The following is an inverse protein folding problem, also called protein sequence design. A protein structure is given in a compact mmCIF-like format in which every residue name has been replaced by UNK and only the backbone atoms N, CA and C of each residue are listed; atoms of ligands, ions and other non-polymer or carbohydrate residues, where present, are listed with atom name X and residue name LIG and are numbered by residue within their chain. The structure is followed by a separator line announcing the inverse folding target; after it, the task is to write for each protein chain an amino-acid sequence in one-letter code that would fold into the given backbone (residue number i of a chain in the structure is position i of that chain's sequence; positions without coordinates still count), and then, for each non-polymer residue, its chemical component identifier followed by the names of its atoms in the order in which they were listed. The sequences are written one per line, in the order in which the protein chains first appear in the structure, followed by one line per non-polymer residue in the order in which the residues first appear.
data_IF_849295149132
#
_entry.id   IF_849295149132
#
_cell.length_a   1.000
_cell.length_b   1.000
_cell.length_c   1.000
_cell.angle_alpha   90.00
_cell.angle_beta   90.00
_cell.angle_gamma   90.00
#
_symmetry.space_group_name_H-M   'P 1'
#
loop_
_entity.id
_entity.type
_entity.pdbx_description
1 polymer ?
#
# COMPACT_ATOMS: atom_id res chain seq x y z
N UNK A 1 11.43 -12.20 23.58
CA UNK A 1 11.47 -10.81 22.45
C UNK A 1 10.47 -10.70 21.88
N UNK A 2 9.34 -9.31 21.84
CA UNK A 2 8.05 -9.70 21.01
C UNK A 2 8.66 -9.58 19.75
N UNK A 3 8.35 -10.66 18.60
CA UNK A 3 8.58 -10.71 17.43
C UNK A 3 7.80 -9.75 17.06
N UNK A 4 8.46 -8.34 16.50
CA UNK A 4 7.69 -6.89 15.65
C UNK A 4 7.78 -7.44 14.59
N UNK A 5 6.01 -7.45 13.96
CA UNK A 5 6.08 -7.46 12.84
C UNK A 5 6.32 -6.50 11.77
N UNK A 6 6.46 -6.57 10.40
CA UNK A 6 7.35 -6.11 9.32
C UNK A 6 6.14 -4.58 9.05
N UNK A 7 4.86 -4.46 9.60
CA UNK A 7 4.52 -2.95 9.56
C UNK A 7 5.06 -2.21 10.96
N UNK A 8 4.90 -2.98 11.95
CA UNK A 8 5.65 -2.52 13.17
C UNK A 8 7.59 -2.24 12.98
N UNK A 9 8.25 -2.66 12.33
CA UNK A 9 9.18 -2.69 12.02
C UNK A 9 9.38 -1.22 10.94
N UNK A 10 8.73 -1.52 9.90
CA UNK A 10 8.58 0.08 8.96
C UNK A 10 8.15 1.29 10.03
N UNK A 11 7.18 1.42 10.74
CA UNK A 11 6.55 2.61 11.76
C UNK A 11 8.20 3.17 12.89
N UNK A 12 8.35 1.88 13.22
CA UNK A 12 9.74 2.26 14.13
C UNK A 12 11.20 3.32 12.99
N UNK A 13 11.25 2.48 11.71
CA UNK A 13 12.74 3.20 10.35
C UNK A 13 11.75 4.79 10.23
N UNK A 14 10.27 4.85 10.77
CA UNK A 14 9.88 6.19 9.76
C UNK A 14 9.19 7.06 11.15
N UNK A 15 9.88 6.55 12.04
CA UNK A 15 9.34 7.99 13.32
C UNK A 15 8.26 8.04 13.33
N UNK A 16 7.00 6.89 13.22
CA UNK A 16 5.83 6.84 13.52
C UNK A 16 5.81 5.93 14.84
N UNK A 17 4.59 6.51 16.08
CA UNK A 17 4.96 6.19 17.16
C UNK A 17 4.62 4.50 17.52
N UNK A 18 5.09 3.75 18.48
CA UNK A 18 5.27 2.04 18.68
C UNK A 18 3.48 1.82 18.27
N UNK A 19 3.37 1.27 17.77
CA UNK A 19 2.25 0.20 17.71
C UNK A 19 1.77 0.11 18.92
N UNK A 20 2.06 -0.50 20.07
CA UNK A 20 1.58 -0.45 21.26
C UNK A 20 0.66 0.72 21.94
N UNK A 21 0.95 1.93 21.31
CA UNK A 21 -0.02 2.78 22.01
C UNK A 21 -0.83 3.18 20.98
N UNK A 22 -1.41 1.99 20.56
CA UNK A 22 -2.73 2.41 19.47
C UNK A 22 -3.54 1.48 19.87
N UNK A 23 -3.37 0.55 20.68
CA UNK A 23 -4.53 -0.71 21.20
C UNK A 23 -4.48 -0.74 23.13
N UNK A 24 -5.84 -0.55 23.26
CA UNK A 24 -6.01 -0.74 24.84
C UNK A 24 -5.41 0.39 26.02
N UNK A 25 -6.53 0.79 26.56
CA UNK A 25 -7.61 0.81 27.18
C UNK A 25 -8.39 2.04 27.88
N UNK A 26 -9.77 1.89 28.25
CA UNK A 26 -10.39 3.09 28.39
C UNK A 26 -11.12 4.58 27.99
N UNK A 27 -12.67 4.18 27.79
CA UNK A 27 -13.46 5.08 27.19
C UNK A 27 -13.48 6.48 27.71
N UNK A 28 -12.41 6.87 28.69
CA UNK A 28 -12.45 8.30 28.84
C UNK A 28 -11.86 9.37 29.06
N UNK A 29 -10.52 9.23 28.71
CA UNK A 29 -9.77 10.38 28.34
C UNK A 29 -9.50 11.11 27.07
N UNK A 30 -9.85 12.16 26.75
CA UNK A 30 -9.12 13.62 25.71
C UNK A 30 -7.94 13.37 25.78
N UNK A 31 -7.57 13.11 24.78
CA UNK A 31 -6.06 13.18 24.31
C UNK A 31 -5.82 14.82 24.10
N UNK A 32 -4.97 15.31 25.13
CA UNK A 32 -4.62 16.31 25.17
C UNK A 32 -3.39 16.74 24.82
N UNK A 33 -2.68 17.06 23.21
CA UNK A 33 -2.17 17.24 23.48
C UNK A 33 -1.16 18.67 23.89
N UNK A 34 -0.52 18.22 24.83
CA UNK A 34 -0.09 19.64 25.78
C UNK A 34 0.76 20.39 24.49
N UNK A 35 0.66 21.30 23.71
CA UNK A 35 1.41 22.22 23.19
C UNK A 35 1.62 23.50 23.92
N UNK A 36 3.34 23.21 24.67
CA UNK A 36 3.89 24.30 25.62
C UNK A 36 3.57 25.35 24.40
N UNK A 37 3.21 26.43 25.41
CA UNK A 37 2.96 27.66 24.66
C UNK A 37 4.36 28.78 24.29
N UNK A 38 4.73 28.79 23.30
CA UNK A 38 5.56 29.95 22.46
C UNK A 38 5.17 30.89 22.00
N UNK A 39 5.91 32.28 21.83
CA UNK A 39 4.90 33.69 21.83
C UNK A 39 4.51 33.83 20.05
N UNK A 40 3.83 34.62 19.34
CA UNK A 40 2.96 34.80 18.87
C UNK A 40 3.90 35.51 17.03
N UNK A 41 5.21 36.06 17.72
CA UNK A 41 5.81 36.61 16.78
C UNK A 41 6.90 35.87 15.78
N UNK A 42 7.34 34.15 15.81
CA UNK A 42 8.32 33.30 15.13
C UNK A 42 7.38 32.68 14.32
N UNK A 43 5.99 32.91 13.99
CA UNK A 43 5.47 31.93 12.83
C UNK A 43 5.37 32.04 11.93
N UNK A 44 6.27 33.34 10.87
CA UNK A 44 6.21 33.47 9.62
C UNK A 44 7.73 32.27 9.23
N UNK A 45 8.76 32.69 10.14
CA UNK A 45 9.96 31.77 9.61
C UNK A 45 9.76 30.56 9.99
N UNK A 46 8.89 30.11 10.84
CA UNK A 46 8.57 28.38 11.51
C UNK A 46 8.21 27.86 10.40
N UNK A 47 7.07 28.09 9.81
CA UNK A 47 6.03 27.66 8.80
C UNK A 47 7.22 27.33 7.60
N UNK A 48 7.69 27.85 7.35
CA UNK A 48 9.23 27.53 5.92
C UNK A 48 10.43 26.45 6.49
N UNK A 49 10.33 26.28 8.05
CA UNK A 49 11.45 25.63 8.63
C UNK A 49 10.34 23.99 8.78
N UNK A 50 9.53 24.33 9.16
CA UNK A 50 8.45 22.83 9.54
C UNK A 50 8.13 21.61 8.46
N UNK A 51 8.28 22.42 7.34
CA UNK A 51 8.23 21.50 6.06
C UNK A 51 9.56 21.17 5.56
N UNK A 52 10.34 21.04 6.31
CA UNK A 52 11.62 20.98 6.12
C UNK A 52 12.09 19.21 7.16
N UNK A 53 11.15 18.73 7.75
CA UNK A 53 11.84 17.70 8.87
C UNK A 53 11.27 16.61 8.88
N UNK A 54 10.58 16.42 7.78
CA UNK A 54 9.70 14.48 7.70
C UNK A 54 10.00 13.87 6.73
N UNK A 55 11.01 14.42 5.62
CA UNK A 55 11.57 13.68 4.27
C UNK A 55 12.28 12.94 4.46
N UNK A 56 12.49 12.13 5.30
CA UNK A 56 13.66 10.91 5.40
C UNK A 56 12.77 9.68 4.95
N UNK A 57 11.34 9.78 4.39
CA UNK A 57 10.93 8.67 4.45
C UNK A 57 10.92 8.23 2.55
N UNK A 58 10.94 8.75 1.28
CA UNK A 58 11.46 8.09 0.01
C UNK A 58 12.48 8.60 -0.77
N UNK A 59 13.54 7.99 -0.70
CA UNK A 59 15.13 7.96 -1.25
C UNK A 59 15.18 8.21 -2.49
N UNK A 60 14.13 7.53 -3.65
CA UNK A 60 14.04 7.50 -5.17
C UNK A 60 13.69 8.90 -5.71
N UNK A 61 14.05 10.29 -6.14
CA UNK A 61 13.64 11.40 -6.38
C UNK A 61 12.45 11.19 -7.39
N UNK A 62 12.55 10.17 -8.51
CA UNK A 62 11.34 10.23 -9.29
C UNK A 62 10.02 9.90 -8.58
N UNK A 63 10.33 8.55 -7.41
CA UNK A 63 8.86 8.35 -6.35
C UNK A 63 8.55 9.84 -5.61
N UNK A 64 9.45 10.38 -5.28
CA UNK A 64 9.53 11.71 -4.42
C UNK A 64 8.20 12.48 -4.93
N UNK A 65 9.07 12.97 -6.76
CA UNK A 65 7.96 13.53 -7.26
C UNK A 65 6.57 13.33 -7.45
N UNK A 66 6.42 11.96 -7.31
CA UNK A 66 5.05 11.66 -7.69
C UNK A 66 4.23 11.75 -6.40
N UNK A 67 4.91 11.15 -5.29
CA UNK A 67 4.46 11.32 -3.90
C UNK A 67 4.08 12.90 -3.50
N UNK A 68 5.01 13.84 -4.23
CA UNK A 68 4.57 15.73 -3.84
C UNK A 68 3.00 15.64 -4.86
N UNK A 69 3.02 15.31 -5.90
CA UNK A 69 2.08 15.25 -6.99
C UNK A 69 0.67 14.94 -6.34
N UNK A 70 0.67 13.22 -5.73
CA UNK A 70 -0.01 13.01 -5.22
C UNK A 70 -0.69 13.74 -3.90
N UNK A 71 0.24 14.15 -2.96
CA UNK A 71 -0.22 14.93 -2.07
C UNK A 71 -0.53 16.58 -2.10
N UNK A 72 -0.48 16.98 -3.16
CA UNK A 72 -1.70 18.00 -3.62
C UNK A 72 -2.68 17.87 -4.85
N UNK A 73 -2.82 16.43 -5.14
CA UNK A 73 -3.92 16.31 -6.18
C UNK A 73 -5.38 17.01 -5.01
N UNK A 74 -6.10 17.42 -6.17
CA UNK A 74 -7.81 17.77 -5.98
C UNK A 74 -8.70 17.19 -6.84
N UNK A 75 -8.17 16.03 -7.62
CA UNK A 75 -9.16 15.83 -9.02
C UNK A 75 -10.47 15.07 -8.52
N UNK A 76 -10.29 14.52 -7.38
CA UNK A 76 -11.84 13.98 -6.81
C UNK A 76 -12.05 14.30 -5.57
N UNK A 77 -13.10 15.27 -5.50
CA UNK A 77 -13.97 15.94 -4.34
C UNK A 77 -13.78 15.70 -3.28
N UNK A 78 -14.83 14.35 -3.65
CA UNK A 78 -15.22 13.73 -2.38
C UNK A 78 -14.14 13.32 -1.00
N UNK A 79 -12.84 12.61 -2.39
CA UNK A 79 -11.61 11.19 -1.61
C UNK A 79 -11.13 12.94 -0.99
N UNK A 80 -10.62 13.87 -1.78
CA UNK A 80 -10.09 14.98 -1.04
C UNK A 80 -10.51 15.49 0.29
N UNK A 81 -11.93 15.41 0.45
CA UNK A 81 -12.36 16.10 1.46
C UNK A 81 -12.28 15.32 2.79
N UNK A 82 -12.39 13.96 2.54
CA UNK A 82 -12.60 13.06 3.77
C UNK A 82 -11.17 12.13 3.71
N UNK A 83 -10.16 12.18 3.53
CA UNK A 83 -8.83 11.54 3.78
C UNK A 83 -8.34 12.63 4.83
N UNK A 84 -7.54 11.18 5.24
CA UNK A 84 -6.78 11.95 6.53
C UNK A 84 -4.79 12.31 5.84
N UNK A 85 -5.27 11.00 5.36
CA UNK A 85 -3.40 11.12 4.48
C UNK A 85 -3.55 10.38 3.28
N UNK A 86 -2.56 11.00 2.29
CA UNK A 86 -2.71 10.31 1.12
C UNK A 86 -1.86 9.12 1.67
N UNK A 87 -2.06 7.73 0.89
CA UNK A 87 -1.47 6.25 1.26
C UNK A 87 -0.56 5.94 0.24
N UNK A 88 0.57 6.39 -0.30
CA UNK A 88 1.35 6.21 -1.61
C UNK A 88 2.00 4.84 -1.27
N UNK A 89 2.53 4.32 -0.47
CA UNK A 89 3.07 2.96 -0.84
C UNK A 89 4.02 2.76 0.35
N UNK A 90 4.72 2.06 0.53
CA UNK A 90 5.70 1.13 1.60
C UNK A 90 6.47 0.09 1.09
N UNK A 91 7.85 -0.12 1.59
CA UNK A 91 8.73 -1.20 1.42
C UNK A 91 10.12 -0.95 0.37
N UNK A 92 10.47 -1.25 -0.30
CA UNK A 92 11.91 -1.03 -1.48
C UNK A 92 11.44 -0.74 -2.39
N UNK A 93 11.96 0.62 -2.91
CA UNK A 93 11.75 1.01 -3.96
C UNK A 93 12.56 0.53 -5.01
N UNK A 94 13.04 -0.44 -4.78
CA UNK A 94 13.79 -0.96 -6.22
C UNK A 94 13.59 -2.64 -5.62
N UNK A 95 12.10 -3.06 -5.65
CA UNK A 95 11.92 -4.33 -5.24
C UNK A 95 11.41 -5.44 -6.51
N UNK A 96 11.94 -6.50 -6.60
CA UNK A 96 11.59 -7.53 -7.49
C UNK A 96 9.97 -7.83 -7.31
N UNK A 97 9.32 -7.95 -6.50
CA UNK A 97 8.04 -7.63 -6.48
C UNK A 97 6.98 -6.63 -5.79
N UNK A 98 6.21 -5.80 -6.56
CA UNK A 98 4.83 -5.49 -6.25
C UNK A 98 3.81 -5.99 -5.61
N UNK A 99 3.23 -5.85 -4.08
CA UNK A 99 1.66 -6.05 -4.17
C UNK A 99 0.90 -5.23 -4.46
N UNK A 100 -0.11 -5.63 -5.44
CA UNK A 100 -1.39 -4.57 -5.41
C UNK A 100 -2.73 -4.65 -5.10
N UNK A 101 -3.32 -3.44 -4.57
CA UNK A 101 -4.35 -3.37 -3.93
C UNK A 101 -5.13 -2.63 -4.18
N UNK A 102 -6.26 -2.51 -4.39
CA UNK A 102 -7.41 -1.39 -4.91
C UNK A 102 -6.70 0.30 -4.12
N UNK A 103 -7.60 -0.28 -2.80
CA UNK A 103 -7.86 1.56 -1.98
C UNK A 103 -7.26 1.30 -0.72
N UNK A 104 -6.98 2.06 -0.24
CA UNK A 104 -6.93 2.37 1.20
C UNK A 104 -8.01 2.35 2.28
N UNK A 105 -8.13 1.55 3.59
CA UNK A 105 -9.02 1.14 4.39
C UNK A 105 -8.93 2.37 5.49
N UNK A 106 -9.31 2.27 6.46
CA UNK A 106 -9.69 3.53 7.80
C UNK A 106 -8.32 3.24 8.17
N UNK A 107 -7.67 2.40 8.69
CA UNK A 107 -6.28 2.38 8.81
C UNK A 107 -4.97 3.07 8.07
N UNK A 108 -5.06 2.12 7.05
CA UNK A 108 -4.34 3.39 6.14
C UNK A 108 -4.14 4.71 6.09
N UNK A 109 -5.77 4.99 5.89
CA UNK A 109 -6.05 6.51 5.98
C UNK A 109 -5.24 7.49 7.13
N UNK A 110 -5.71 6.52 8.38
CA UNK A 110 -5.13 7.49 9.44
C UNK A 110 -3.94 7.63 9.44
N UNK A 111 -2.99 6.18 9.06
CA UNK A 111 -1.59 6.34 9.34
C UNK A 111 -0.53 6.67 8.00
N UNK A 112 -1.23 7.04 6.98
CA UNK A 112 -0.73 7.01 5.61
C UNK A 112 0.08 6.08 4.96
N UNK A 113 -0.14 4.87 5.12
CA UNK A 113 0.61 3.57 4.64
C UNK A 113 -0.26 2.33 4.33
N UNK A 114 -0.38 1.68 3.37
CA UNK A 114 -0.80 0.85 2.31
C UNK A 114 -0.57 -0.44 3.75
N UNK A 115 -2.06 -1.36 3.70
CA UNK A 115 -2.14 -2.48 4.11
C UNK A 115 -1.36 -2.33 6.05
N UNK A 116 -1.55 -1.57 6.69
CA UNK A 116 -1.50 -1.66 8.23
C UNK A 116 -2.62 -2.11 9.02
N UNK A 117 -3.76 -2.28 8.51
CA UNK A 117 -4.70 -2.66 8.94
C UNK A 117 -5.21 -4.26 9.53
N UNK A 118 -6.24 -5.01 9.99
CA UNK A 118 -6.30 -6.41 9.90
C UNK A 118 -5.50 -7.41 9.00
N UNK A 119 -6.30 -6.90 7.94
CA UNK A 119 -5.79 -7.34 6.31
C UNK A 119 -4.06 -7.01 6.42
N UNK A 120 -3.78 -6.01 6.23
CA UNK A 120 -2.01 -5.47 6.13
C UNK A 120 -1.26 -6.57 7.23
N UNK A 121 -2.08 -6.98 8.20
CA UNK A 121 -1.23 -7.95 9.44
C UNK A 121 -1.19 -9.18 8.71
N UNK A 122 -2.14 -9.32 7.66
CA UNK A 122 -2.14 -10.61 7.32
C UNK A 122 -1.45 -11.07 6.10
N UNK A 123 -1.13 -9.96 5.38
CA UNK A 123 -0.10 -9.98 3.95
C UNK A 123 0.80 -9.96 4.47
N UNK A 124 1.51 -8.89 5.90
CA UNK A 124 2.81 -9.39 6.50
C UNK A 124 3.09 -10.84 6.94
N UNK A 125 2.49 -11.37 7.63
CA UNK A 125 2.26 -12.56 7.97
C UNK A 125 2.78 -13.66 7.19
N UNK A 126 1.84 -13.44 5.61
CA UNK A 126 2.17 -14.16 4.73
C UNK A 126 3.48 -13.99 4.05
N UNK A 127 3.98 -12.78 3.99
CA UNK A 127 5.58 -12.25 3.44
C UNK A 127 6.12 -13.14 4.29
N UNK A 128 6.33 -13.05 5.72
CA UNK A 128 7.14 -13.43 6.59
C UNK A 128 6.86 -14.78 6.22
N UNK A 129 6.02 -15.94 6.47
CA UNK A 129 6.00 -17.13 6.25
C UNK A 129 6.86 -17.73 5.36
N UNK A 130 6.66 -17.16 4.16
CA UNK A 130 7.00 -17.30 2.90
C UNK A 130 8.71 -16.66 2.87
N UNK A 131 9.38 -16.30 3.82
CA UNK A 131 10.70 -15.15 3.56
C UNK A 131 10.46 -14.54 2.96
N UNK A 132 9.85 -13.68 2.01
CA UNK A 132 10.37 -12.56 1.15
C UNK A 132 10.54 -11.89 2.25
N UNK A 133 12.07 -11.44 1.58
CA UNK A 133 13.01 -10.37 1.94
C UNK A 133 12.61 -9.26 2.44
N UNK A 134 12.52 -8.25 3.27
CA UNK A 134 11.88 -6.61 3.38
C UNK A 134 12.24 -5.82 2.68
N UNK A 135 13.77 -6.01 1.70
CA UNK A 135 14.39 -5.47 1.02
C UNK A 135 13.88 -6.08 -0.73
N UNK A 136 13.12 -6.73 -0.98
CA UNK A 136 12.75 -7.62 -2.08
C UNK A 136 10.91 -6.94 -2.53
N UNK A 137 10.42 -6.22 -1.55
CA UNK A 137 9.14 -5.98 -2.10
C UNK A 137 8.73 -4.47 -2.01
N UNK A 138 7.66 -4.04 -2.49
CA UNK A 138 6.72 -2.57 -2.25
C UNK A 138 5.46 -3.00 -2.58
N UNK A 139 4.59 -2.77 -1.39
CA UNK A 139 3.19 -2.71 -1.54
C UNK A 139 2.58 -0.90 -1.67
N UNK A 140 1.11 -1.17 -2.19
CA UNK A 140 0.95 -0.31 -3.18
C UNK A 140 -0.71 -0.37 -3.46
N UNK A 141 -1.36 0.76 -3.05
CA UNK A 141 -2.76 0.62 -3.99
C UNK A 141 -2.94 1.29 -5.12
N UNK A 142 -4.05 1.01 -6.29
CA UNK A 142 -4.17 1.31 -7.43
C UNK A 142 -4.73 3.25 -7.16
N UNK A 143 -5.56 3.31 -5.98
CA UNK A 143 -6.13 4.56 -5.25
C UNK A 143 -4.83 4.80 -4.76
N UNK A 144 -5.16 5.97 -4.28
CA UNK A 144 -3.89 7.06 -3.18
C UNK A 144 -4.76 7.53 -1.72
N UNK A 145 -6.21 7.50 -1.92
CA UNK A 145 -6.91 8.03 -0.79
C UNK A 145 -8.17 7.19 -1.01
N UNK A 146 -8.50 7.02 0.57
CA UNK A 146 -10.07 6.11 0.98
C UNK A 146 -10.71 6.60 0.60
N UNK A 147 -11.64 6.24 0.12
CA UNK A 147 -13.40 6.22 -0.29
C UNK A 147 -14.14 6.25 0.83
N UNK A 148 -15.04 7.23 0.75
CA UNK A 148 -16.02 7.08 2.20
C UNK A 148 -16.43 5.78 2.37
N UNK A 149 -16.45 5.48 3.86
CA UNK A 149 -17.21 4.15 4.03
C UNK A 149 -16.52 2.92 3.78
N UNK A 150 -15.26 2.93 2.93
CA UNK A 150 -14.44 2.30 2.60
C UNK A 150 -15.39 1.54 1.11
N UNK A 151 -16.42 2.16 0.93
CA UNK A 151 -17.02 2.13 -0.39
C UNK A 151 -16.00 1.56 -1.75
N UNK A 152 -16.18 0.99 -2.60
CA UNK A 152 -15.35 0.97 -4.03
C UNK A 152 -15.22 1.90 -4.75
N UNK A 153 -14.26 2.16 -5.31
CA UNK A 153 -13.92 3.46 -5.96
C UNK A 153 -14.50 3.63 -7.00
N UNK A 154 -15.37 4.74 -7.46
CA UNK A 154 -15.97 5.25 -8.39
C UNK A 154 -14.86 4.85 -9.47
N UNK A 155 -15.51 4.45 -11.24
CA UNK A 155 -14.32 4.83 -12.55
C UNK A 155 -13.89 6.10 -12.63
N UNK A 156 -14.43 6.83 -11.90
CA UNK A 156 -13.93 8.33 -12.33
C UNK A 156 -12.58 8.36 -11.18
N UNK A 157 -12.75 8.11 -9.96
CA UNK A 157 -11.73 8.04 -9.29
C UNK A 157 -10.39 7.47 -9.67
N UNK A 158 -10.82 6.21 -10.28
CA UNK A 158 -9.88 4.87 -10.54
C UNK A 158 -9.06 6.30 -12.08
N UNK A 159 -9.90 6.69 -12.81
CA UNK A 159 -9.14 7.14 -14.26
C UNK A 159 -8.44 8.55 -13.53
N UNK A 160 -9.00 9.15 -12.46
CA UNK A 160 -8.26 10.44 -11.69
C UNK A 160 -6.98 10.30 -10.98
N UNK A 161 -6.40 8.55 -10.67
CA UNK A 161 -5.79 7.96 -9.95
C UNK A 161 -4.56 7.35 -11.08
N UNK A 162 -5.10 6.55 -12.02
CA UNK A 162 -4.52 6.04 -12.77
C UNK A 162 -3.09 6.34 -13.44
N UNK A 163 -2.69 7.81 -13.75
CA UNK A 163 -1.44 8.11 -14.04
C UNK A 163 -0.54 8.17 -12.73
N UNK A 164 -0.97 8.50 -11.39
CA UNK A 164 0.21 8.07 -10.42
C UNK A 164 0.39 6.71 -9.84
N UNK A 165 -0.50 5.92 -10.50
CA UNK A 165 -0.38 4.68 -10.62
C UNK A 165 0.87 3.88 -11.17
N UNK A 166 0.33 4.32 -12.75
CA UNK A 166 1.14 3.58 -13.71
C UNK A 166 2.31 4.45 -13.39
N UNK A 167 2.90 5.39 -13.51
CA UNK A 167 4.48 6.00 -13.27
C UNK A 167 4.82 5.59 -12.11
N UNK A 168 4.29 5.32 -10.99
CA UNK A 168 4.98 4.84 -9.83
C UNK A 168 5.03 2.84 -10.11
N UNK A 169 4.59 2.30 -10.44
CA UNK A 169 4.70 0.63 -11.24
C UNK A 169 6.21 0.66 -12.03
N UNK A 170 5.71 1.81 -13.33
CA UNK A 170 7.33 2.30 -13.74
C UNK A 170 8.36 2.41 -13.85
N UNK A 171 8.27 3.40 -12.44
CA UNK A 171 9.79 3.48 -11.49
C UNK A 171 10.17 2.28 -10.70
N UNK A 172 9.07 1.63 -10.14
CA UNK A 172 9.52 0.47 -9.20
C UNK A 172 10.14 -0.40 -10.10
N UNK A 173 9.78 -0.81 -11.07
CA UNK A 173 10.03 -1.90 -12.50
C UNK A 173 10.11 -3.42 -12.06
N UNK A 174 9.47 -3.66 -11.55
CA UNK A 174 9.42 -5.15 -10.44
C UNK A 174 9.32 -6.04 -11.72
N UNK A 175 10.48 -7.02 -11.07
CA UNK A 175 10.41 -8.86 -11.85
C UNK A 175 9.18 -9.38 -11.73
N UNK A 176 8.28 -8.94 -10.56
CA UNK A 176 6.69 -9.76 -10.60
C UNK A 176 5.76 -9.00 -9.75
N UNK A 177 4.32 -8.72 -10.24
CA UNK A 177 3.15 -8.12 -9.28
C UNK A 177 2.43 -9.30 -8.88
N UNK A 178 1.85 -9.16 -7.83
CA UNK A 178 1.16 -9.76 -6.82
C UNK A 178 -0.43 -8.88 -6.28
N UNK A 179 -1.34 -9.17 -7.39
CA UNK A 179 -2.66 -8.92 -7.57
C UNK A 179 -3.36 -8.99 -6.65
N UNK A 180 -3.57 -8.55 -5.53
CA UNK A 180 -5.04 -8.99 -3.87
C UNK A 180 -5.82 -8.10 -4.55
N UNK A 181 -6.85 -9.36 -4.78
CA UNK A 181 -8.40 -9.37 -5.55
C UNK A 181 -8.41 -9.26 -5.96
N UNK A 182 -10.20 -9.26 -6.60
CA UNK A 182 -10.48 -8.95 -7.96
C UNK A 182 -9.56 -7.12 -8.51
N UNK A 183 -10.37 -6.44 -7.81
CA UNK A 183 -9.93 -4.92 -7.89
C UNK A 183 -8.73 -4.54 -8.05
N UNK A 184 -7.79 -5.29 -7.26
CA UNK A 184 -6.17 -5.35 -7.37
C UNK A 184 -5.78 -6.19 -8.62
N UNK A 185 -6.36 -6.92 -9.07
CA UNK A 185 -6.07 -7.30 -10.30
C UNK A 185 -6.49 -6.61 -11.60
N UNK A 186 -7.67 -6.27 -11.40
CA UNK A 186 -8.49 -5.22 -12.71
C UNK A 186 -7.87 -4.41 -12.72
N UNK A 187 -6.96 -3.45 -11.99
CA UNK A 187 -6.44 -2.16 -12.24
C UNK A 187 -4.73 -2.86 -13.02
N UNK A 188 -4.70 -4.08 -13.05
CA UNK A 188 -2.95 -4.15 -13.98
C UNK A 188 -3.56 -4.90 -15.27
N UNK A 189 -5.03 -5.60 -15.74
CA UNK A 189 -5.18 -6.57 -16.21
C UNK A 189 -6.66 -6.54 -16.81
N UNK A 190 -7.18 -6.49 -17.93
CA UNK A 190 -8.62 -6.25 -18.51
C UNK A 190 -9.05 -7.74 -18.10
N UNK A 191 -10.17 -7.82 -17.35
CA UNK A 191 -10.69 -8.87 -16.80
C UNK A 191 -12.10 -8.68 -16.59
N UNK A 192 -13.01 -9.65 -17.15
CA UNK A 192 -14.25 -9.13 -17.36
C UNK A 192 -15.18 -9.67 -15.55
N UNK A 193 -15.44 -8.76 -15.20
CA UNK A 193 -15.78 -8.42 -13.97
C UNK A 193 -17.31 -9.43 -13.58
N UNK A 194 -17.76 -10.52 -14.67
CA UNK A 194 -18.73 -11.07 -14.41
C UNK A 194 -18.10 -12.65 -14.10
N UNK A 195 -16.80 -13.12 -14.26
CA UNK A 195 -16.27 -13.93 -14.14
C UNK A 195 -15.80 -14.52 -12.84
N UNK A 196 -15.98 -15.73 -12.18
CA UNK A 196 -15.61 -16.01 -10.88
C UNK A 196 -13.76 -15.81 -11.18
N UNK A 197 -13.51 -14.75 -9.97
CA UNK A 197 -11.75 -14.30 -9.76
C UNK A 197 -10.99 -15.65 -9.44
N UNK A 198 -11.54 -16.62 -9.04
CA UNK A 198 -11.18 -18.39 -8.85
C UNK A 198 -10.21 -18.16 -10.73
N UNK A 199 -10.59 -18.15 -11.54
CA UNK A 199 -10.08 -18.06 -12.72
C UNK A 199 -9.02 -17.53 -13.12
N UNK A 200 -8.81 -16.44 -12.39
CA UNK A 200 -7.69 -15.51 -12.65
C UNK A 200 -6.53 -16.19 -11.81
N UNK A 201 -6.74 -16.77 -11.02
CA UNK A 201 -5.72 -17.23 -10.03
C UNK A 201 -4.72 -18.94 -10.66
N UNK A 202 -3.37 -19.16 -10.20
CA UNK A 202 -2.93 -20.10 -10.72
C UNK A 202 -2.47 -20.16 -12.14
N UNK A 203 -1.80 -18.94 -12.49
CA UNK A 203 -1.88 -18.61 -13.94
C UNK A 203 -0.66 -17.37 -13.92
N UNK A 204 0.09 -16.99 -15.14
CA UNK A 204 0.86 -16.11 -15.18
C UNK A 204 -0.06 -14.84 -16.35
N UNK A 205 -0.15 -13.72 -15.44
CA UNK A 205 -0.86 -12.89 -17.02
C UNK A 205 0.25 -11.78 -16.98
N UNK A 206 -0.07 -11.06 -17.90
CA UNK A 206 0.91 -9.93 -18.29
C UNK A 206 0.43 -8.13 -18.32
N UNK A 207 1.31 -7.48 -17.49
CA UNK A 207 0.86 -5.95 -17.22
C UNK A 207 2.26 -5.02 -18.28
N UNK A 208 1.79 -4.74 -19.26
CA UNK A 208 2.90 -3.62 -20.21
C UNK A 208 2.91 -2.89 -18.97
N UNK A 209 4.33 -2.56 -18.59
CA UNK A 209 5.18 -1.73 -17.99
C UNK A 209 5.86 -1.01 -18.91
N UNK A 210 5.66 0.46 -19.54
CA UNK A 210 6.52 1.07 -20.62
C UNK A 210 6.80 0.01 -21.60
N UNK A 211 7.74 -0.09 -22.00
CA UNK A 211 8.20 -1.31 -23.01
C UNK A 211 8.18 -2.84 -22.69
N UNK A 212 8.16 -2.97 -21.65
CA UNK A 212 8.32 -4.45 -21.08
C UNK A 212 7.05 -5.21 -20.60
N UNK A 213 6.70 -6.81 -20.55
CA UNK A 213 5.54 -7.23 -20.13
C UNK A 213 6.29 -7.69 -18.88
N UNK A 214 6.07 -7.47 -17.85
CA UNK A 214 5.60 -7.57 -16.48
C UNK A 214 4.37 -8.96 -16.02
N UNK A 215 5.44 -9.80 -15.39
CA UNK A 215 4.27 -11.53 -14.88
C UNK A 215 3.91 -10.41 -14.08
N UNK A 216 1.93 -10.91 -13.96
CA UNK A 216 1.18 -10.58 -12.43
C UNK A 216 0.38 -12.09 -12.14
N UNK A 217 0.81 -12.43 -11.20
CA UNK A 217 0.09 -13.32 -10.37
C UNK A 217 -1.00 -13.03 -9.46
N UNK A 218 -2.25 -13.40 -9.69
CA UNK A 218 -3.49 -13.11 -9.11
C UNK A 218 -3.48 -13.79 -7.83
N UNK A 219 -3.92 -13.32 -6.57
CA UNK A 219 -4.61 -13.75 -5.45
C UNK A 219 -5.52 -13.53 -5.08
N UNK A 220 -6.20 -13.93 -3.78
CA UNK A 220 -7.51 -13.51 -3.02
C UNK A 220 -7.03 -12.56 -2.01
N UNK A 221 -7.46 -11.38 -1.92
CA UNK A 221 -7.14 -10.14 -1.13
C UNK A 221 -7.06 -10.55 0.58
N UNK A 222 -6.47 -10.18 1.32
CA UNK A 222 -6.34 -10.64 2.65
C UNK A 222 -7.69 -10.26 3.23
N UNK A 223 -8.58 -9.02 3.04
CA UNK A 223 -9.83 -8.90 4.08
C UNK A 223 -10.82 -9.49 3.28
N UNK A 224 -11.06 -10.69 2.33
CA UNK A 224 -11.61 -12.02 2.00
C UNK A 224 -11.26 -12.80 2.84
N UNK A 225 -9.53 -13.54 2.80
CA UNK A 225 -9.47 -14.42 3.90
C UNK A 225 -9.76 -14.32 5.09
N UNK A 226 -9.86 -12.96 5.87
CA UNK A 226 -10.12 -12.89 7.00
C UNK A 226 -11.62 -13.14 7.18
N UNK A 227 -12.63 -12.97 6.32
CA UNK A 227 -13.84 -13.35 6.55
C UNK A 227 -14.15 -14.77 5.59
N UNK A 228 -13.26 -15.88 4.87
CA UNK A 228 -13.22 -17.08 4.61
C UNK A 228 -12.26 -17.87 5.03
N UNK A 229 -11.71 -18.21 6.18
CA UNK A 229 -10.27 -18.26 6.10
C UNK A 229 -9.97 -19.75 5.52
N UNK A 230 -10.93 -21.08 5.26
CA UNK A 230 -10.67 -22.25 4.84
C UNK A 230 -10.21 -21.95 3.28
N UNK A 231 -10.24 -20.61 2.52
CA UNK A 231 -10.00 -20.27 1.48
C UNK A 231 -8.22 -19.95 1.39
N UNK A 232 -7.57 -19.59 2.72
CA UNK A 232 -5.98 -19.28 2.79
C UNK A 232 -5.29 -20.47 1.95
N UNK A 233 -5.45 -21.51 2.15
CA UNK A 233 -4.57 -22.77 1.09
C UNK A 233 -4.44 -22.06 -0.32
N UNK A 234 -5.63 -21.70 -0.53
CA UNK A 234 -5.30 -21.11 -2.35
C UNK A 234 -4.33 -19.81 -2.02
N UNK A 235 -4.33 -18.81 -1.29
CA UNK A 235 -3.23 -18.18 -1.04
C UNK A 235 -1.94 -18.78 -0.91
N UNK A 236 -1.79 -19.47 -0.56
CA UNK A 236 -0.82 -20.24 -0.22
C UNK A 236 -0.12 -20.79 -1.09
N UNK A 237 -0.74 -21.39 -2.27
CA UNK A 237 -0.65 -21.96 -3.12
C UNK A 237 -0.31 -21.17 -4.46
N UNK A 238 -0.98 -19.49 -4.43
CA UNK A 238 -0.75 -19.07 -5.24
C UNK A 238 0.68 -18.22 -4.71
N UNK A 239 1.43 -17.84 -3.57
CA UNK A 239 2.09 -17.47 -3.68
C UNK A 239 3.96 -18.07 -3.22
N UNK A 240 3.52 -19.50 -3.65
CA UNK A 240 4.31 -20.77 -3.58
C UNK A 240 4.47 -20.68 -5.36
N UNK A 241 3.36 -20.64 -6.51
CA UNK A 241 3.26 -20.36 -7.40
C UNK A 241 4.34 -18.88 -7.85
N UNK A 242 3.95 -17.93 -7.33
CA UNK A 242 5.14 -16.51 -7.43
C UNK A 242 6.10 -16.61 -7.39
N UNK A 243 6.64 -17.48 -6.28
CA UNK A 243 8.35 -17.26 -6.40
C UNK A 243 8.74 -18.07 -7.12
N UNK A 244 8.36 -19.48 -7.51
CA UNK A 244 8.55 -20.23 -8.33
C UNK A 244 8.87 -19.30 -9.58
N UNK A 245 8.01 -18.95 -9.96
CA UNK A 245 7.91 -18.09 -11.09
C UNK A 245 9.24 -16.63 -11.10
N UNK A 246 8.98 -16.38 -9.74
CA UNK A 246 10.10 -15.40 -9.79
C UNK A 246 11.53 -15.91 -9.70
N UNK A 247 12.29 -17.03 -9.07
CA UNK A 247 12.94 -17.68 -9.01
C UNK A 247 13.33 -17.90 -10.20
N UNK A 248 13.07 -18.56 -11.60
CA UNK A 248 12.89 -18.73 -13.18
C UNK A 248 13.39 -16.88 -13.89
N UNK A 249 12.35 -16.29 -13.27
CA UNK A 249 13.00 -15.01 -14.13
C UNK A 249 14.29 -14.52 -13.49
N UNK A 250 14.78 -14.50 -12.09
CA UNK A 250 16.25 -13.94 -11.65
C UNK A 250 17.11 -15.21 -12.08
N UNK A 251 17.02 -16.30 -12.00
CA UNK A 251 17.71 -17.55 -12.90
C UNK A 251 17.92 -17.49 -14.39
N UNK A 252 17.48 -16.52 -14.81
CA UNK A 252 17.98 -16.24 -16.62
C UNK A 252 18.51 -15.19 -16.52
#
# INVERSE_FOLDING_TARGET
MKNINITEEYFLQHNKIKFSDTMHKDKNKKIILKNKKLNTNKKIDTINKIDNTNNNEIKNEELKEIYLEVKRCMKCEQLCKTRLNVVFGRGNENPDIVFVGEAPGTDEDRLGFPFVGRAGKLLDKWIEEFKINKYNFYIMNALKCRPPENRDPLPKEKINCRNFFTRQLEILNPKIICALGRHGFGNLIEFDLKMPFGKARSKIHYYKNKDKEVPVIATYHPAYILRNQKEEVKVIEDFKFMLKELNNIIGE
#
